data_IF_526587661514
#
_entry.id   IF_526587661514
#
_cell.length_a   1.000
_cell.length_b   1.000
_cell.length_c   1.000
_cell.angle_alpha   90.00
_cell.angle_beta   90.00
_cell.angle_gamma   90.00
#
_symmetry.space_group_name_H-M   'P 1'
#
loop_
_entity.id
_entity.type
_entity.pdbx_description
1 polymer ?
#
# COMPACT_ATOMS: atom_id res chain seq x y z
N UNK A 1 -6.25 25.48 15.54
CA UNK A 1 -5.10 25.15 14.19
C UNK A 1 -4.82 24.25 13.87
N UNK A 2 -5.00 23.99 12.30
CA UNK A 2 -4.13 22.80 11.85
C UNK A 2 -2.89 22.02 12.49
N UNK A 3 -2.74 20.64 12.63
CA UNK A 3 -1.93 19.85 13.16
C UNK A 3 -1.23 19.66 11.79
N UNK A 4 0.31 19.80 12.12
CA UNK A 4 1.49 19.61 11.22
C UNK A 4 1.98 18.07 11.75
N UNK A 5 2.59 17.24 11.37
CA UNK A 5 3.31 15.98 11.47
C UNK A 5 4.45 16.25 12.08
N UNK A 6 5.40 17.74 11.36
CA UNK A 6 6.58 18.36 12.48
C UNK A 6 6.55 19.08 13.60
N UNK A 7 5.00 19.38 13.76
CA UNK A 7 5.00 19.44 15.14
C UNK A 7 5.58 18.60 16.52
N UNK A 8 5.56 17.58 15.87
CA UNK A 8 5.88 16.34 17.36
C UNK A 8 7.20 16.29 16.96
N UNK A 9 7.80 15.86 17.95
CA UNK A 9 9.25 14.83 18.49
C UNK A 9 8.82 13.43 18.40
N UNK A 10 7.93 13.04 19.10
CA UNK A 10 7.42 11.27 19.37
C UNK A 10 6.03 11.09 18.68
N UNK A 11 5.81 9.77 18.48
CA UNK A 11 4.51 9.14 18.26
C UNK A 11 4.20 8.04 18.55
N UNK A 12 2.83 8.05 19.28
CA UNK A 12 2.58 6.21 19.77
C UNK A 12 1.47 5.97 18.67
N UNK A 13 1.74 4.29 18.39
CA UNK A 13 0.68 3.89 17.46
C UNK A 13 0.01 2.91 18.32
N UNK A 14 -1.37 2.78 18.78
CA UNK A 14 -2.22 2.21 18.73
C UNK A 14 -2.73 1.04 18.19
N UNK A 15 -2.67 -0.18 17.95
CA UNK A 15 -2.21 -1.30 16.93
C UNK A 15 -1.28 -1.46 16.07
N UNK A 16 -0.31 -1.22 16.65
CA UNK A 16 0.90 -1.02 15.89
C UNK A 16 1.97 -1.66 15.53
N UNK A 17 1.27 -3.48 15.50
CA UNK A 17 1.60 -4.59 14.81
C UNK A 17 0.81 -4.99 13.98
N UNK A 18 -0.80 -4.10 12.87
CA UNK A 18 -0.89 -4.11 11.89
C UNK A 18 -0.11 -4.06 11.17
N UNK A 19 -0.42 -4.28 9.75
CA UNK A 19 0.30 -4.33 8.83
C UNK A 19 0.50 -2.95 8.32
N UNK A 20 -0.85 -2.14 8.11
CA UNK A 20 -0.29 -0.60 7.60
C UNK A 20 0.03 -0.18 8.66
N UNK A 21 -0.42 -0.35 10.30
CA UNK A 21 0.09 0.62 11.32
C UNK A 21 1.69 0.50 11.52
N UNK A 22 2.31 -0.95 11.53
CA UNK A 22 3.56 -1.19 11.35
C UNK A 22 4.37 -0.18 10.04
N UNK A 23 3.81 -0.27 9.29
CA UNK A 23 4.74 0.49 7.87
C UNK A 23 4.25 1.91 8.61
N UNK A 24 3.56 2.55 9.00
CA UNK A 24 3.39 4.15 9.45
C UNK A 24 4.52 4.15 10.41
N UNK A 25 4.63 3.19 11.77
CA UNK A 25 5.41 3.56 12.65
C UNK A 25 7.24 3.38 12.01
N UNK A 26 7.57 2.61 11.08
CA UNK A 26 8.76 2.08 10.23
C UNK A 26 8.98 3.69 10.19
N UNK A 27 7.85 4.44 8.55
CA UNK A 27 7.93 5.63 7.97
C UNK A 27 8.86 6.86 8.83
N UNK A 28 7.84 6.78 9.85
CA UNK A 28 7.85 8.04 11.30
C UNK A 28 9.28 7.84 12.00
N UNK A 29 9.39 6.79 12.64
CA UNK A 29 10.84 6.36 13.08
C UNK A 29 12.10 7.38 12.12
N UNK A 30 11.91 6.61 10.98
CA UNK A 30 13.25 6.84 9.59
C UNK A 30 12.77 8.40 9.67
N UNK A 31 11.63 9.15 9.82
CA UNK A 31 11.91 10.81 9.74
C UNK A 31 11.98 11.01 11.03
N UNK A 32 12.56 10.65 11.74
CA UNK A 32 13.43 10.92 13.13
C UNK A 32 12.55 11.25 14.07
N UNK A 33 11.32 10.64 14.52
CA UNK A 33 10.42 10.87 15.50
C UNK A 33 10.80 9.34 16.38
N UNK A 34 10.74 10.19 17.82
CA UNK A 34 10.76 8.74 18.42
C UNK A 34 9.20 8.11 18.80
N UNK A 35 9.41 6.89 18.20
CA UNK A 35 8.05 6.08 18.00
C UNK A 35 8.19 4.87 19.03
N UNK A 36 6.74 4.70 19.65
CA UNK A 36 7.04 3.50 20.12
C UNK A 36 5.11 3.09 20.30
N UNK A 37 4.47 2.29 20.43
CA UNK A 37 3.02 1.62 20.41
C UNK A 37 3.06 0.52 21.09
N UNK A 38 1.49 0.25 20.61
CA UNK A 38 0.29 -0.72 21.65
C UNK A 38 0.26 -1.67 20.78
N UNK A 39 -0.07 -3.11 21.25
CA UNK A 39 -0.58 -4.19 20.76
C UNK A 39 -1.33 -4.76 21.52
N UNK A 40 -2.05 -5.83 20.97
CA UNK A 40 -2.79 -6.84 22.32
C UNK A 40 -1.75 -8.01 22.23
N UNK A 41 -1.05 -8.27 21.63
CA UNK A 41 -0.23 -9.51 21.48
C UNK A 41 1.09 -9.59 20.68
N UNK A 42 1.91 -10.51 21.26
CA UNK A 42 3.53 -10.35 20.56
C UNK A 42 3.13 -11.18 18.69
N UNK A 43 3.87 -10.75 18.09
CA UNK A 43 3.72 -11.08 16.59
C UNK A 43 4.76 -11.24 15.63
N UNK A 44 5.28 -11.60 14.79
CA UNK A 44 6.31 -11.52 14.46
C UNK A 44 6.87 -10.04 13.31
N UNK A 45 5.88 -9.13 13.42
CA UNK A 45 5.70 -7.80 12.73
C UNK A 45 6.24 -7.14 14.06
N UNK A 46 5.94 -7.22 15.27
CA UNK A 46 6.00 -6.41 16.28
C UNK A 46 7.81 -7.12 16.91
N UNK A 47 8.08 -8.01 16.67
CA UNK A 47 9.39 -8.53 16.83
C UNK A 47 10.42 -7.90 16.06
N UNK A 48 10.10 -7.82 14.35
CA UNK A 48 10.93 -7.09 13.78
C UNK A 48 10.82 -5.57 14.19
N UNK A 49 9.56 -4.63 14.76
CA UNK A 49 9.56 -3.65 15.25
C UNK A 49 10.45 -3.20 16.02
N UNK A 50 11.18 -4.27 17.23
CA UNK A 50 11.47 -4.20 17.99
C UNK A 50 12.89 -4.37 18.02
N UNK A 51 13.53 -5.10 16.66
CA UNK A 51 15.02 -5.40 16.06
C UNK A 51 14.84 -4.01 15.68
N UNK A 52 14.36 -3.00 14.86
CA UNK A 52 14.54 -1.86 14.19
C UNK A 52 14.47 -0.95 15.54
N UNK A 53 14.31 -0.76 16.59
CA UNK A 53 14.47 0.19 17.77
C UNK A 53 13.41 0.53 17.97
N UNK A 54 12.09 0.06 17.69
CA UNK A 54 10.68 1.02 17.85
C UNK A 54 10.20 0.02 19.24
N UNK A 55 9.80 0.81 20.15
CA UNK A 55 9.51 0.04 21.28
C UNK A 55 8.08 -0.38 21.18
N UNK A 56 7.70 -1.83 21.18
CA UNK A 56 6.37 -2.27 21.32
C UNK A 56 5.75 -2.29 22.61
N UNK A 57 4.70 -2.26 23.39
CA UNK A 57 4.41 -2.35 25.01
C UNK A 57 2.60 -3.23 24.46
N UNK A 58 2.98 -4.12 25.69
CA UNK A 58 1.60 -5.16 25.20
C UNK A 58 0.67 -4.83 26.33
N UNK A 59 0.49 -3.89 27.24
CA UNK A 59 0.13 -3.64 28.39
C UNK A 59 -0.30 -1.67 28.01
N UNK A 60 -1.74 -1.80 27.67
CA UNK A 60 -2.04 -0.50 27.58
C UNK A 60 -2.60 0.60 28.68
N UNK A 61 -2.54 0.13 30.02
CA UNK A 61 -2.24 0.74 31.14
C UNK A 61 -0.66 1.73 31.18
N UNK A 62 0.22 1.33 30.43
CA UNK A 62 1.36 1.74 30.47
C UNK A 62 1.32 3.55 29.55
N UNK A 63 0.61 3.54 28.69
CA UNK A 63 0.36 4.63 27.88
C UNK A 63 -0.21 5.51 28.37
N UNK A 64 0.79 6.81 28.87
CA UNK A 64 -0.03 8.22 29.23
C UNK A 64 0.26 9.22 28.17
N UNK A 65 -1.30 9.61 28.31
CA UNK A 65 -1.56 10.77 27.15
C UNK A 65 -0.59 12.10 27.56
N UNK A 66 0.36 12.67 26.36
CA UNK A 66 0.87 14.00 26.52
C UNK A 66 0.15 14.66 25.31
N UNK A 67 0.37 15.85 25.28
CA UNK A 67 0.14 16.82 24.30
C UNK A 67 1.22 17.08 23.12
N UNK A 68 2.59 16.09 22.95
CA UNK A 68 3.85 16.63 22.43
C UNK A 68 3.87 15.58 22.18
N UNK A 69 2.74 14.24 22.07
CA UNK A 69 3.29 13.26 21.32
C UNK A 69 2.04 13.18 20.19
N UNK A 70 2.42 12.60 18.78
CA UNK A 70 1.18 12.34 17.87
C UNK A 70 0.84 10.85 18.43
N UNK A 71 -0.60 11.01 18.35
CA UNK A 71 -1.16 9.39 18.68
C UNK A 71 -1.77 9.13 17.38
N UNK A 72 -1.88 7.63 16.49
CA UNK A 72 -2.20 7.02 15.81
C UNK A 72 -2.79 6.08 16.03
N UNK A 73 -4.37 5.98 15.81
CA UNK A 73 -5.09 4.62 16.41
C UNK A 73 -5.51 4.09 14.98
N UNK A 74 -5.17 2.61 14.73
CA UNK A 74 -5.72 1.64 13.81
C UNK A 74 -7.13 1.95 13.97
N UNK A 75 -7.49 1.76 12.76
CA UNK A 75 -9.02 1.37 11.83
C UNK A 75 -9.82 -0.16 12.61
N UNK A 76 -9.15 -1.01 12.88
CA UNK A 76 -9.31 -2.11 13.82
C UNK A 76 -9.82 -1.84 14.79
N UNK A 77 -9.78 -0.65 15.94
CA UNK A 77 -9.71 -0.45 17.14
C UNK A 77 -10.69 0.57 17.28
N UNK A 78 -12.13 0.03 17.93
CA UNK A 78 -13.02 1.13 18.68
C UNK A 78 -12.46 2.39 19.41
N UNK A 79 -12.86 3.55 18.78
CA UNK A 79 -12.11 4.69 19.54
C UNK A 79 -13.08 5.12 20.91
N UNK A 80 -14.13 4.45 20.67
CA UNK A 80 -15.17 4.23 22.07
C UNK A 80 -14.74 3.19 23.35
N UNK A 81 -13.75 2.28 22.67
CA UNK A 81 -13.21 1.54 24.01
C UNK A 81 -12.81 2.30 25.16
N UNK A 82 -13.19 1.75 26.23
CA UNK A 82 -12.88 2.50 28.02
C UNK A 82 -11.25 2.64 27.79
N UNK A 83 -10.33 2.13 27.37
CA UNK A 83 -8.65 2.17 27.42
C UNK A 83 -8.69 3.52 26.38
N UNK A 84 -9.38 3.98 25.88
CA UNK A 84 -8.63 4.77 24.76
C UNK A 84 -9.67 6.21 25.47
N UNK A 85 -10.32 6.14 27.07
CA UNK A 85 -11.22 7.08 27.16
C UNK A 85 -10.17 9.06 27.42
N UNK A 86 -9.13 8.28 27.79
CA UNK A 86 -7.85 9.65 27.86
C UNK A 86 -7.27 10.05 26.76
N UNK A 87 -7.72 9.35 25.55
CA UNK A 87 -7.25 10.39 24.42
C UNK A 87 -8.16 10.60 23.46
N UNK A 88 -9.44 10.03 23.74
CA UNK A 88 -10.60 10.70 22.94
C UNK A 88 -10.69 12.33 23.05
N UNK A 89 -11.05 12.58 21.90
CA UNK A 89 -11.37 14.09 21.56
C UNK A 89 -9.89 15.06 21.74
N UNK A 90 -8.72 14.39 21.49
CA UNK A 90 -7.43 15.00 21.79
C UNK A 90 -6.55 15.61 20.44
N UNK A 91 -6.48 17.02 19.96
CA UNK A 91 -6.30 17.38 18.65
C UNK A 91 -5.14 16.45 18.29
N UNK A 92 -4.45 16.11 19.00
CA UNK A 92 -3.27 15.20 19.02
C UNK A 92 -3.82 13.83 18.63
N UNK A 93 -4.58 13.46 18.59
CA UNK A 93 -5.12 11.71 18.52
C UNK A 93 -5.80 11.83 17.00
N UNK A 94 -5.58 10.78 16.18
CA UNK A 94 -5.71 10.67 14.67
C UNK A 94 -6.03 9.31 14.60
N UNK A 95 -7.18 8.87 13.72
CA UNK A 95 -7.50 7.55 13.66
C UNK A 95 -6.35 7.49 12.17
N UNK A 96 -6.19 6.26 11.87
CA UNK A 96 -4.96 5.67 10.52
C UNK A 96 -6.17 6.77 9.25
N UNK A 97 -7.05 6.72 8.77
CA UNK A 97 -7.27 7.19 7.78
C UNK A 97 -7.13 8.69 7.84
N UNK A 98 -7.10 9.75 9.48
CA UNK A 98 -7.03 10.79 9.32
C UNK A 98 -5.46 11.31 9.32
N UNK A 99 -4.55 10.56 10.06
CA UNK A 99 -3.28 10.86 9.37
C UNK A 99 -2.99 10.26 7.84
N UNK A 100 -3.13 9.40 7.74
CA UNK A 100 -3.17 9.36 5.97
C UNK A 100 -3.50 10.99 5.08
N UNK A 101 -4.88 10.83 5.29
CA UNK A 101 -5.18 12.54 4.96
C UNK A 101 -4.14 13.61 5.49
N UNK A 102 -3.89 13.83 6.57
CA UNK A 102 -3.24 14.63 7.24
C UNK A 102 -1.42 14.39 6.39
N UNK A 103 -1.25 13.30 6.29
CA UNK A 103 0.19 13.29 5.47
C UNK A 103 0.51 13.59 3.89
N UNK A 104 -0.80 13.32 3.52
CA UNK A 104 -1.31 13.55 1.99
C UNK A 104 -1.02 15.27 1.40
N UNK A 105 -1.37 15.83 2.56
CA UNK A 105 -1.36 17.63 2.34
C UNK A 105 -0.13 18.11 2.40
N UNK A 106 1.02 17.25 2.90
CA UNK A 106 2.56 17.55 3.50
C UNK A 106 3.31 17.14 2.34
N UNK A 107 3.16 15.88 1.18
CA UNK A 107 3.71 15.39 0.24
C UNK A 107 2.57 15.01 -0.89
N UNK A 108 3.40 15.39 -1.90
CA UNK A 108 2.71 14.16 -3.56
C UNK A 108 2.40 12.65 -3.28
N UNK A 109 1.41 12.15 -3.50
CA UNK A 109 1.67 10.55 -3.33
C UNK A 109 1.09 10.01 -4.96
N UNK A 110 1.54 9.18 -4.66
CA UNK A 110 1.58 8.24 -6.01
C UNK A 110 0.80 6.90 -5.49
N UNK A 111 -0.83 7.14 -5.46
CA UNK A 111 -1.14 5.69 -4.63
C UNK A 111 -1.43 4.22 -5.24
N UNK A 112 -2.04 3.64 -4.66
CA UNK A 112 -1.94 2.18 -4.97
C UNK A 112 -3.23 1.52 -4.55
N UNK A 113 -4.41 1.55 -5.40
CA UNK A 113 -5.67 1.04 -5.16
C UNK A 113 -6.12 -0.27 -5.80
N UNK A 114 -6.90 -0.78 -5.44
CA UNK A 114 -8.19 -2.14 -5.58
C UNK A 114 -8.20 -2.77 -4.69
N UNK A 115 -9.20 -4.02 -4.66
CA UNK A 115 -9.79 -5.25 -3.97
C UNK A 115 -8.53 -6.14 -3.76
N UNK A 116 -7.54 -6.22 -4.74
CA UNK A 116 -6.77 -7.52 -4.77
C UNK A 116 -5.28 -6.94 -5.46
N UNK A 117 -4.16 -7.51 -4.90
CA UNK A 117 -2.87 -7.05 -5.21
C UNK A 117 -2.87 -5.63 -4.80
N UNK A 118 -3.16 -5.09 -4.48
CA UNK A 118 -2.64 -3.28 -3.42
C UNK A 118 -1.17 -3.50 -3.18
N UNK A 119 -0.91 -4.93 -1.92
CA UNK A 119 0.16 -4.73 -1.53
C UNK A 119 1.87 -4.74 -2.35
N UNK A 120 0.93 -5.90 -3.15
CA UNK A 120 2.10 -6.64 -4.12
C UNK A 120 2.71 -5.73 -5.05
N UNK A 121 1.60 -4.77 -5.57
CA UNK A 121 2.09 -3.90 -6.37
C UNK A 121 2.57 -2.66 -6.22
N UNK A 122 2.38 -2.14 -4.67
CA UNK A 122 2.96 -1.22 -3.95
C UNK A 122 4.38 -1.51 -3.59
N UNK A 123 4.59 -2.85 -3.40
CA UNK A 123 6.00 -3.26 -3.15
C UNK A 123 7.17 -3.49 -3.97
N UNK A 124 6.94 -3.86 -5.50
CA UNK A 124 7.00 -3.83 -6.25
C UNK A 124 7.74 -2.30 -7.14
N UNK A 125 6.70 -1.91 -6.84
CA UNK A 125 6.75 -0.17 -7.55
C UNK A 125 8.12 0.53 -6.53
N UNK A 126 7.68 0.60 -4.87
CA UNK A 126 8.51 1.00 -4.24
C UNK A 126 10.63 0.06 -4.40
N UNK A 127 10.02 -1.39 -4.60
CA UNK A 127 11.41 -1.72 -5.35
C UNK A 127 11.79 -1.48 -6.26
N UNK A 128 11.02 -0.97 -7.38
CA UNK A 128 11.90 -0.40 -8.91
C UNK A 128 12.28 1.10 -8.79
N UNK A 129 11.77 1.86 -7.74
CA UNK A 129 12.38 3.34 -7.33
C UNK A 129 13.71 2.98 -6.83
N UNK A 130 13.78 2.06 -5.96
CA UNK A 130 15.32 1.92 -4.81
C UNK A 130 16.30 1.10 -6.05
N UNK A 131 15.68 -0.01 -6.84
CA UNK A 131 16.55 -0.64 -7.76
C UNK A 131 17.33 0.79 -8.88
N UNK A 132 16.46 1.34 -8.56
CA UNK A 132 17.39 2.62 -9.51
C UNK A 132 17.83 3.26 -8.62
N UNK A 133 18.38 3.29 -7.44
CA UNK A 133 19.08 4.37 -6.69
C UNK A 133 18.12 5.52 -6.12
N UNK A 134 16.49 5.67 -6.06
CA UNK A 134 16.33 6.73 -6.13
C UNK A 134 15.29 6.36 -4.37
N UNK A 135 16.12 7.36 -3.70
CA UNK A 135 15.41 7.45 -2.42
C UNK A 135 13.78 8.25 -2.23
N UNK A 136 13.03 6.82 -2.60
CA UNK A 136 11.36 7.50 -2.58
C UNK A 136 10.93 6.67 -1.13
N UNK A 137 9.86 7.81 -0.47
CA UNK A 137 9.52 7.42 0.32
C UNK A 137 8.23 6.16 0.06
N UNK A 138 7.86 5.31 1.30
CA UNK A 138 7.11 4.14 0.68
C UNK A 138 5.93 4.03 1.84
N UNK A 139 4.47 3.40 2.09
CA UNK A 139 3.98 3.13 3.33
C UNK A 139 3.25 2.01 2.53
N UNK A 140 3.40 0.91 2.80
CA UNK A 140 2.39 -0.30 2.33
C UNK A 140 2.32 -1.40 3.63
N UNK A 141 1.13 -2.04 3.01
CA UNK A 141 1.21 -3.56 4.15
C UNK A 141 1.76 -4.49 4.15
N UNK A 142 2.96 -4.79 3.76
CA UNK A 142 3.59 -6.06 3.75
C UNK A 142 5.26 -6.20 4.22
N UNK A 143 5.72 -7.23 3.98
CA UNK A 143 7.54 -7.45 4.78
C UNK A 143 7.92 -8.00 3.67
N UNK A 144 8.94 -7.46 3.18
CA UNK A 144 10.10 -7.52 1.65
C UNK A 144 11.35 -8.08 2.21
N UNK A 145 12.00 -8.83 1.12
CA UNK A 145 12.90 -9.09 1.86
C UNK A 145 14.21 -7.42 1.27
N UNK A 146 14.31 -6.95 0.72
CA UNK A 146 14.53 -5.98 0.40
C UNK A 146 14.68 -4.64 1.39
N UNK A 147 13.74 -4.61 2.47
CA UNK A 147 13.26 -3.58 3.38
C UNK A 147 12.90 -4.01 4.66
N UNK A 148 12.58 -5.47 5.07
CA UNK A 148 11.58 -6.02 6.26
C UNK A 148 10.25 -5.36 5.69
N UNK A 149 9.70 -4.78 7.04
CA UNK A 149 8.41 -4.06 7.03
C UNK A 149 8.15 -2.43 5.86
N UNK A 150 7.17 -2.59 5.08
CA UNK A 150 6.86 -1.78 4.43
C UNK A 150 6.65 -0.06 4.35
N UNK A 151 7.62 0.16 5.26
CA UNK A 151 7.39 1.98 5.57
C UNK A 151 8.97 2.33 5.39
N UNK A 152 8.94 3.50 4.52
CA UNK A 152 10.31 3.99 4.19
C UNK A 152 10.22 5.94 4.40
N UNK A 153 11.30 6.49 5.16
CA UNK A 153 11.20 7.45 4.46
C UNK A 153 12.49 7.93 3.90
N UNK A 154 12.19 8.32 3.08
CA UNK A 154 13.35 8.41 1.81
C UNK A 154 13.84 9.94 1.56
N UNK A 155 14.07 10.71 0.35
CA UNK A 155 14.22 12.07 0.01
C UNK A 155 12.72 12.59 0.28
N UNK A 156 12.99 13.53 0.38
CA UNK A 156 11.63 14.75 1.32
C UNK A 156 11.18 15.65 0.23
N UNK A 157 12.25 15.68 -1.08
CA UNK A 157 11.62 16.47 -2.72
C UNK A 157 10.83 15.58 -3.45
N UNK A 158 10.73 13.81 -3.17
CA UNK A 158 10.51 13.49 -3.87
C UNK A 158 8.76 12.56 -3.37
N UNK A 159 7.89 12.42 -4.13
CA UNK A 159 6.90 11.88 -3.53
C UNK A 159 6.95 10.36 -2.91
N UNK A 160 5.55 10.28 -2.03
CA UNK A 160 5.12 9.10 -1.59
C UNK A 160 4.86 7.93 -2.11
N UNK A 161 5.10 7.25 -2.23
CA UNK A 161 4.19 6.16 -2.55
C UNK A 161 3.52 5.07 -1.38
N UNK A 162 2.24 4.98 -1.62
CA UNK A 162 1.23 4.69 -0.91
C UNK A 162 -0.12 3.59 -0.75
N UNK A 163 -0.10 2.81 -0.24
CA UNK A 163 -1.02 2.12 -0.40
C UNK A 163 -2.57 2.31 0.01
N UNK A 164 -3.26 2.65 -0.71
CA UNK A 164 -4.65 3.39 -0.45
C UNK A 164 -5.77 2.41 -0.27
N UNK A 165 -5.90 2.26 0.96
CA UNK A 165 -7.18 0.85 1.02
C UNK A 165 -8.27 1.23 1.26
N UNK A 166 -8.99 0.52 0.40
CA UNK A 166 -10.79 1.12 0.47
C UNK A 166 -11.10 0.87 1.84
N UNK A 167 -10.71 -0.30 2.47
CA UNK A 167 -11.31 -0.83 3.87
C UNK A 167 -11.27 0.38 4.55
N UNK A 168 -13.02 0.66 5.38
CA UNK A 168 -13.42 1.87 6.27
C UNK A 168 -13.45 3.47 5.44
N UNK A 169 -13.10 3.21 4.04
CA UNK A 169 -13.64 4.31 3.00
C UNK A 169 -11.54 5.07 3.30
N UNK A 170 -10.51 4.73 3.93
CA UNK A 170 -9.72 5.31 4.22
C UNK A 170 -9.03 5.95 3.43
N UNK A 171 -9.76 5.64 1.52
CA UNK A 171 -8.77 6.56 1.00
C UNK A 171 -9.77 7.52 0.46
N UNK A 172 -10.62 7.79 0.72
CA UNK A 172 -11.72 9.00 0.01
C UNK A 172 -10.83 10.40 0.38
N UNK A 173 -10.29 10.56 1.37
CA UNK A 173 -9.73 11.84 1.98
C UNK A 173 -8.28 11.81 1.58
N UNK A 174 -7.51 11.32 0.87
CA UNK A 174 -6.25 11.08 0.51
C UNK A 174 -5.80 11.88 -0.76
N UNK A 175 -5.23 13.19 -0.78
CA UNK A 175 -4.46 13.93 -1.94
C UNK A 175 -3.69 12.68 -2.61
N UNK A 176 -4.34 12.37 -3.61
CA UNK A 176 -3.42 11.64 -4.68
C UNK A 176 -2.68 12.49 -6.11
N UNK A 177 -1.97 12.09 -6.49
CA UNK A 177 -0.81 13.03 -7.50
C UNK A 177 -1.12 12.12 -8.99
N UNK A 178 -0.98 11.04 -8.44
CA UNK A 178 -0.63 9.59 -9.48
C UNK A 178 -1.58 8.51 -8.67
N UNK A 179 -2.47 7.79 -9.40
CA UNK A 179 -2.88 6.55 -9.17
C UNK A 179 -2.91 5.15 -9.84
N UNK A 180 -2.80 4.21 -9.25
CA UNK A 180 -2.69 2.99 -9.83
C UNK A 180 -3.99 2.09 -9.34
N UNK A 181 -5.35 1.93 -9.86
CA UNK A 181 -6.22 0.89 -9.60
C UNK A 181 -6.31 -0.58 -10.21
N UNK A 182 -5.99 -1.88 -9.53
CA UNK A 182 -5.57 -2.97 -10.05
C UNK A 182 -7.08 -3.16 -10.47
N UNK A 183 -8.19 -3.43 -9.66
CA UNK A 183 -9.57 -3.98 -9.88
C UNK A 183 -10.53 -3.77 -8.81
N UNK A 184 -11.84 -4.00 -8.90
CA UNK A 184 -13.29 -3.90 -7.93
C UNK A 184 -13.45 -4.99 -7.81
N UNK A 185 -13.46 -5.78 -6.52
CA UNK A 185 -14.36 -6.99 -6.09
C UNK A 185 -15.57 -6.63 -4.84
N UNK A 186 -16.14 -7.46 -4.74
CA UNK A 186 -17.05 -7.70 -3.68
C UNK A 186 -16.24 -7.84 -2.79
N UNK A 187 -15.97 -6.85 -1.72
CA UNK A 187 -15.21 -6.58 -0.60
C UNK A 187 -15.57 -5.94 0.12
N UNK A 188 -15.29 -5.97 1.66
CA UNK A 188 -15.90 -5.01 2.57
C UNK A 188 -17.16 -4.59 2.69
N UNK A 189 -18.16 -5.54 2.01
CA UNK A 189 -19.55 -5.21 1.82
C UNK A 189 -20.43 -4.79 3.35
N UNK A 190 -19.72 -5.44 4.37
CA UNK A 190 -19.87 -4.95 5.94
C UNK A 190 -20.00 -3.43 5.95
N UNK A 191 -18.96 -2.31 5.53
CA UNK A 191 -18.89 -1.21 5.89
C UNK A 191 -19.55 -0.39 3.94
N UNK A 192 -19.69 -0.60 3.32
CA UNK A 192 -20.13 -0.23 1.91
C UNK A 192 -21.54 -1.04 2.05
N UNK A 193 -21.87 -1.55 2.74
CA UNK A 193 -23.46 -2.24 2.44
C UNK A 193 -23.66 -2.64 1.03
N UNK A 194 -23.30 -1.83 -0.06
CA UNK A 194 -23.77 -2.76 -1.38
C UNK A 194 -22.17 -2.68 -2.24
N UNK A 195 -22.58 -3.18 -3.56
CA UNK A 195 -21.56 -3.02 -4.61
C UNK A 195 -21.18 -1.94 -5.09
N UNK A 196 -22.74 -1.47 -5.45
CA UNK A 196 -22.62 0.02 -5.89
C UNK A 196 -21.98 0.97 -5.24
N UNK A 197 -22.54 1.36 -3.78
CA UNK A 197 -21.72 2.05 -3.15
C UNK A 197 -20.12 1.82 -2.87
N UNK A 198 -19.32 0.50 -3.10
CA UNK A 198 -17.87 0.37 -2.99
C UNK A 198 -17.57 0.88 -4.80
N UNK A 199 -18.31 0.47 -5.58
CA UNK A 199 -18.25 1.59 -7.12
C UNK A 199 -17.85 3.03 -6.77
N UNK A 200 -18.74 3.37 -6.21
CA UNK A 200 -19.09 5.22 -6.62
C UNK A 200 -18.04 5.82 -5.26
N UNK A 201 -17.42 4.75 -4.30
CA UNK A 201 -16.41 4.78 -3.71
C UNK A 201 -15.25 5.46 -4.53
N UNK A 202 -14.64 4.34 -5.19
CA UNK A 202 -13.58 4.10 -6.17
C UNK A 202 -13.74 5.16 -7.34
N UNK A 203 -15.26 5.74 -7.92
CA UNK A 203 -15.44 6.89 -8.64
C UNK A 203 -14.92 7.78 -8.45
N UNK A 204 -15.24 8.27 -6.91
CA UNK A 204 -14.97 9.17 -5.99
C UNK A 204 -13.41 9.66 -6.06
N UNK A 205 -12.67 8.81 -5.69
CA UNK A 205 -11.00 8.55 -5.98
C UNK A 205 -10.40 9.36 -7.45
N UNK A 206 -11.12 8.20 -7.97
CA UNK A 206 -9.88 8.29 -9.35
C UNK A 206 -10.59 9.77 -9.80
N UNK A 207 -11.64 10.50 -9.35
CA UNK A 207 -12.48 11.41 -9.72
C UNK A 207 -11.61 12.93 -9.26
N UNK A 208 -11.21 12.21 -8.63
CA UNK A 208 -10.41 13.62 -8.15
C UNK A 208 -8.46 13.08 -7.78
N UNK A 209 -8.21 12.84 -8.25
CA UNK A 209 -6.71 12.51 -8.88
C UNK A 209 -6.47 13.78 -9.23
N UNK A 210 -5.49 14.41 -9.06
CA UNK A 210 -5.02 15.48 -9.36
C UNK A 210 -4.37 15.24 -10.82
N UNK A 211 -3.00 14.51 -10.60
CA UNK A 211 -2.77 14.13 -12.38
C UNK A 211 -3.64 13.07 -12.88
N UNK A 212 -2.80 11.68 -13.11
CA UNK A 212 -3.47 10.20 -14.34
C UNK A 212 -3.40 9.26 -12.99
N UNK A 213 -4.55 8.49 -13.88
CA UNK A 213 -4.65 7.05 -13.25
C UNK A 213 -4.64 6.22 -14.09
N UNK A 214 -3.34 4.90 -13.95
CA UNK A 214 -3.22 3.83 -14.68
C UNK A 214 -4.40 2.70 -13.90
N UNK A 215 -5.39 2.76 -15.40
CA UNK A 215 -6.39 1.74 -14.93
C UNK A 215 -6.42 0.19 -15.64
N UNK A 216 -6.89 -0.89 -14.90
CA UNK A 216 -6.63 -1.92 -15.28
C UNK A 216 -7.86 -1.89 -16.04
N UNK A 217 -8.60 -2.41 -17.29
CA UNK A 217 -9.59 -2.29 -17.99
C UNK A 217 -9.99 -3.70 -18.15
N UNK A 218 -9.28 -4.94 -17.82
CA UNK A 218 -9.83 -5.61 -17.60
C UNK A 218 -11.52 -6.04 -16.91
N UNK A 219 -10.96 -5.11 -15.86
CA UNK A 219 -12.08 -5.04 -14.71
C UNK A 219 -13.07 -4.14 -15.47
N UNK A 220 -14.75 -4.33 -15.85
CA UNK A 220 -15.73 -4.02 -15.87
C UNK A 220 -16.37 -2.70 -15.65
N UNK A 221 -15.94 -2.52 -14.15
CA UNK A 221 -16.21 -1.30 -13.62
C UNK A 221 -15.09 -0.31 -13.15
N UNK A 222 -14.11 -0.44 -13.75
CA UNK A 222 -13.04 0.27 -13.85
C UNK A 222 -13.05 0.76 -15.53
N UNK A 223 -13.02 -0.33 -16.70
CA UNK A 223 -13.52 0.73 -17.87
C UNK A 223 -14.52 1.53 -17.42
N UNK A 224 -15.50 1.61 -16.93
CA UNK A 224 -16.32 2.61 -16.80
C UNK A 224 -16.07 4.03 -16.12
N UNK A 225 -15.20 3.80 -15.50
CA UNK A 225 -14.28 4.96 -14.75
C UNK A 225 -12.91 6.10 -15.13
N UNK A 226 -12.42 4.99 -16.44
CA UNK A 226 -11.42 5.70 -17.23
C UNK A 226 -12.07 6.88 -17.41
N UNK A 227 -10.91 7.85 -17.27
CA UNK A 227 -11.04 8.80 -18.12
C UNK A 227 -10.33 9.34 -18.89
N UNK A 228 -10.59 10.62 -20.02
CA UNK A 228 -9.80 10.35 -20.99
C UNK A 228 -8.19 10.58 -21.60
N UNK A 229 -7.65 11.09 -20.59
CA UNK A 229 -6.34 11.10 -20.04
C UNK A 229 -5.49 10.21 -19.60
N UNK A 230 -6.29 9.08 -18.46
CA UNK A 230 -5.50 8.14 -17.86
C UNK A 230 -4.98 7.04 -18.20
N UNK A 231 -4.38 6.05 -18.22
CA UNK A 231 -3.99 5.33 -19.00
C UNK A 231 -4.27 3.89 -18.29
N UNK A 232 -4.46 3.39 -19.88
CA UNK A 232 -4.95 1.89 -19.65
C UNK A 232 -3.87 0.96 -19.53
N UNK A 233 -4.07 -0.62 -18.71
CA UNK A 233 -3.52 -1.72 -18.76
C UNK A 233 -4.83 -2.48 -18.85
N UNK A 234 -4.45 -3.77 -20.07
CA UNK A 234 -5.11 -5.00 -20.26
C UNK A 234 -4.40 -6.23 -20.59
N UNK A 235 -5.19 -7.27 -20.35
CA UNK A 235 -4.68 -8.65 -20.89
C UNK A 235 -5.76 -8.59 -22.54
N UNK A 236 -7.04 -8.37 -22.16
CA UNK A 236 -8.11 -8.75 -22.94
C UNK A 236 -8.68 -7.70 -24.20
N UNK A 237 -9.09 -6.71 -23.40
CA UNK A 237 -9.19 -5.06 -24.22
C UNK A 237 -8.11 -4.66 -24.61
N UNK A 238 -8.09 -3.97 -25.77
CA UNK A 238 -7.45 -2.89 -26.37
C UNK A 238 -7.21 -1.66 -24.79
N UNK A 239 -5.68 -1.25 -25.07
CA UNK A 239 -5.13 -0.25 -23.82
C UNK A 239 -3.60 0.13 -23.99
N UNK A 240 -3.14 0.85 -23.20
CA UNK A 240 -1.94 1.27 -23.90
C UNK A 240 -1.05 0.80 -23.20
N UNK A 241 -0.74 -0.24 -22.12
CA UNK A 241 -0.21 -1.59 -22.19
C UNK A 241 -0.58 -2.61 -22.11
N UNK A 242 -0.35 -3.45 -23.56
CA UNK A 242 -1.73 -3.93 -23.68
C UNK A 242 0.01 -5.75 -23.23
N UNK A 243 -0.63 -6.32 -22.51
CA UNK A 243 -0.67 -7.87 -21.96
C UNK A 243 -0.93 -8.82 -23.17
N UNK A 244 0.38 -9.60 -23.66
CA UNK A 244 0.60 -10.33 -24.88
C UNK A 244 0.38 -11.25 -24.40
N UNK A 245 0.77 -12.05 -23.22
CA UNK A 245 1.17 -13.44 -22.81
C UNK A 245 1.65 -13.38 -21.31
N UNK A 246 1.61 -14.65 -20.34
CA UNK A 246 2.44 -15.00 -19.12
C UNK A 246 3.85 -13.84 -18.84
N UNK A 247 4.19 -13.35 -19.73
CA UNK A 247 5.95 -13.11 -20.38
C UNK A 247 6.29 -11.93 -20.91
N UNK A 248 5.27 -11.29 -21.16
CA UNK A 248 5.62 -9.37 -22.34
C UNK A 248 4.25 -9.27 -21.99
N UNK A 249 4.59 -7.62 -22.53
CA UNK A 249 3.35 -7.04 -22.83
C UNK A 249 4.07 -5.86 -23.85
N UNK A 250 2.67 -5.28 -24.58
CA UNK A 250 2.96 -4.04 -26.06
C UNK A 250 2.64 -2.71 -25.51
N UNK A 251 3.77 -1.42 -25.75
CA UNK A 251 3.33 -0.44 -25.55
C UNK A 251 3.88 0.22 -26.67
N UNK A 252 3.57 1.15 -27.38
CA UNK A 252 3.60 2.04 -28.46
C UNK A 252 4.10 1.48 -29.84
N UNK A 253 3.47 0.19 -29.70
CA UNK A 253 4.15 -0.59 -31.05
C UNK A 253 5.31 -0.97 -30.66
N UNK A 254 6.04 -1.41 -28.89
CA UNK A 254 6.79 -1.79 -28.87
C UNK A 254 6.78 -3.11 -28.18
N UNK A 255 7.15 -4.36 -28.27
CA UNK A 255 7.22 -5.50 -27.11
C UNK A 255 8.24 -5.40 -26.51
N UNK A 256 7.77 -5.84 -25.04
CA UNK A 256 8.69 -5.67 -23.55
C UNK A 256 8.45 -7.11 -23.13
N UNK A 257 9.25 -7.67 -23.23
CA UNK A 257 10.10 -8.87 -22.05
C UNK A 257 10.05 -8.77 -20.90
N UNK A 258 8.68 -9.49 -20.11
CA UNK A 258 8.97 -9.69 -18.08
C UNK A 258 9.61 -10.80 -18.23
N UNK A 259 10.80 -11.08 -17.27
CA UNK A 259 11.47 -11.77 -16.39
C UNK A 259 11.42 -11.40 -14.98
N UNK A 260 10.36 -12.56 -14.34
CA UNK A 260 10.22 -12.15 -12.73
C UNK A 260 10.18 -13.86 -12.21
N UNK A 261 10.32 -13.64 -11.03
CA UNK A 261 10.52 -14.80 -10.25
C UNK A 261 9.10 -14.96 -8.97
N UNK A 262 7.74 -13.55 -9.87
CA UNK A 262 6.72 -14.14 -9.20
C UNK A 262 5.81 -15.10 -9.89
N UNK A 263 5.00 -16.11 -9.11
CA UNK A 263 4.41 -17.04 -9.95
C UNK A 263 2.55 -16.80 -10.63
N UNK A 264 2.45 -16.69 -11.17
CA UNK A 264 1.15 -16.50 -11.41
C UNK A 264 0.35 -15.29 -12.24
N UNK A 265 -0.42 -15.32 -13.39
CA UNK A 265 -1.32 -14.64 -14.61
C UNK A 265 -1.21 -13.41 -13.43
N UNK A 266 -2.21 -13.31 -12.49
CA UNK A 266 -2.39 -11.76 -11.57
C UNK A 266 -1.00 -10.78 -11.54
N UNK A 267 0.16 -11.83 -11.03
CA UNK A 267 1.34 -10.86 -10.86
C UNK A 267 1.75 -10.24 -12.24
N UNK A 268 1.38 -10.85 -13.54
CA UNK A 268 1.75 -10.01 -15.18
C UNK A 268 0.86 -8.62 -15.14
N UNK A 269 -0.36 -8.76 -14.51
CA UNK A 269 -1.19 -7.77 -14.45
C UNK A 269 -0.69 -6.77 -13.63
N UNK A 270 -0.11 -6.87 -12.43
CA UNK A 270 0.37 -6.06 -10.80
C UNK A 270 1.80 -5.52 -11.45
N UNK A 271 2.41 -6.44 -12.20
CA UNK A 271 3.52 -6.17 -12.89
C UNK A 271 3.24 -5.03 -13.58
N UNK A 272 2.53 -5.31 -14.62
CA UNK A 272 2.48 -4.02 -16.00
C UNK A 272 1.86 -2.66 -15.38
N UNK A 273 1.00 -2.89 -14.31
CA UNK A 273 0.31 -1.91 -14.06
C UNK A 273 1.75 -1.19 -12.95
N UNK A 274 2.03 -1.59 -12.17
CA UNK A 274 3.23 -0.98 -11.37
C UNK A 274 4.15 -0.26 -13.12
N UNK A 275 4.83 -1.03 -13.30
CA UNK A 275 5.48 -0.19 -15.02
C UNK A 275 5.10 0.90 -15.75
N UNK A 276 3.83 0.72 -15.89
CA UNK A 276 3.18 1.98 -16.76
C UNK A 276 3.20 3.25 -15.54
N UNK A 277 2.64 3.01 -14.39
CA UNK A 277 2.93 3.74 -12.71
C UNK A 277 4.21 4.35 -12.95
N UNK A 278 5.33 3.24 -12.98
CA UNK A 278 6.80 3.99 -12.70
C UNK A 278 7.00 4.94 -14.38
N UNK A 279 6.51 4.42 -15.11
CA UNK A 279 7.01 5.18 -16.43
C UNK A 279 6.32 5.89 -16.07
N UNK A 280 5.27 6.46 -15.90
CA UNK A 280 4.00 7.75 -15.96
C UNK A 280 5.00 9.18 -15.04
N UNK A 281 6.13 8.03 -13.89
CA UNK A 281 6.69 9.03 -12.42
C UNK A 281 8.37 9.07 -13.16
N UNK A 282 8.42 8.70 -14.13
CA UNK A 282 9.73 9.00 -14.92
C UNK A 282 10.88 8.25 -15.47
N UNK A 283 10.45 6.81 -14.50
CA UNK A 283 11.35 6.15 -14.65
C UNK A 283 10.83 4.90 -16.28
N UNK A 284 11.82 4.59 -16.59
CA UNK A 284 11.92 3.80 -17.97
C UNK A 284 11.29 2.73 -18.02
N UNK A 285 10.89 1.89 -18.38
CA UNK A 285 10.21 0.29 -19.39
C UNK A 285 11.43 -0.03 -18.65
N UNK A 286 12.36 -0.40 -19.54
CA UNK A 286 13.82 -1.25 -19.29
C UNK A 286 14.43 -0.88 -17.81
N UNK A 287 14.37 -0.11 -17.41
CA UNK A 287 14.94 0.14 -16.15
C UNK A 287 13.93 -0.72 -15.02
N UNK A 288 12.51 -0.66 -14.96
CA UNK A 288 11.54 -1.02 -14.27
C UNK A 288 11.28 -2.72 -14.64
N UNK A 289 12.00 -2.99 -15.78
CA UNK A 289 11.51 -4.61 -16.15
C UNK A 289 13.11 -5.06 -15.38
N UNK A 290 14.38 -4.06 -15.81
CA UNK A 290 15.52 -4.84 -15.10
C UNK A 290 15.21 -5.15 -13.33
N UNK A 291 14.83 -4.04 -12.70
CA UNK A 291 14.28 -3.76 -11.39
C UNK A 291 13.75 -5.18 -11.39
N UNK A 292 12.73 -5.79 -11.66
CA UNK A 292 11.34 -6.64 -11.94
C UNK A 292 11.83 -8.38 -11.54
N UNK A 293 13.39 -8.31 -12.38
CA UNK A 293 13.98 -9.11 -12.02
C UNK A 293 14.65 -9.81 -11.29
N UNK A 294 14.92 -8.68 -10.37
CA UNK A 294 15.38 -8.99 -8.98
C UNK A 294 14.35 -8.77 -7.68
N UNK A 295 13.10 -8.60 -7.92
CA UNK A 295 12.31 -8.46 -7.07
C UNK A 295 11.85 -9.99 -6.27
N UNK A 296 11.69 -10.17 -5.54
CA UNK A 296 11.63 -11.52 -4.92
C UNK A 296 10.36 -11.95 -4.12
N UNK A 297 9.11 -11.00 -4.48
CA UNK A 297 7.55 -10.86 -3.52
C UNK A 297 7.57 -10.39 -2.39
N UNK A 298 6.24 -10.56 -2.18
CA UNK A 298 6.04 -10.06 -0.70
C UNK A 298 5.92 -11.37 0.65
N UNK A 299 6.01 -10.90 1.41
CA UNK A 299 6.16 -12.49 2.74
C UNK A 299 4.54 -12.58 2.94
N UNK A 300 3.97 -13.65 2.68
CA UNK A 300 2.98 -14.87 2.37
C UNK A 300 1.83 -14.03 1.13
N UNK A 301 2.45 -13.78 0.10
CA UNK A 301 2.00 -13.02 -1.05
C UNK A 301 2.87 -14.63 -2.23
N UNK A 302 1.92 -15.74 -2.27
CA UNK A 302 2.33 -17.10 -3.12
C UNK A 302 4.23 -16.85 -2.63
N UNK A 303 4.38 -16.89 -1.52
CA UNK A 303 5.70 -16.96 -1.31
C UNK A 303 6.25 -18.46 -0.74
N UNK A 304 7.47 -18.49 -1.66
CA UNK A 304 8.25 -19.78 -1.81
C UNK A 304 8.63 -19.72 -0.30
N UNK A 305 8.38 -20.95 0.48
CA UNK A 305 8.75 -21.20 1.44
C UNK A 305 10.31 -22.48 1.63
N UNK A 306 10.11 -23.51 0.67
CA UNK A 306 11.12 -24.62 0.58
C UNK A 306 9.96 -25.41 -0.32
N UNK A 307 11.20 -26.76 -0.67
CA UNK A 307 11.11 -27.02 -1.04
C UNK A 307 11.39 -29.19 -0.30
N UNK A 308 10.27 -29.74 -0.08
CA UNK A 308 10.63 -30.89 0.74
C UNK A 308 9.76 -32.53 -0.39
N UNK A 309 10.67 -32.96 -0.84
CA UNK A 309 10.70 -34.49 -1.37
C UNK A 309 9.82 -34.18 -2.41
N UNK A 310 10.49 -33.08 -2.86
CA UNK A 310 10.07 -33.03 -4.63
C UNK A 310 8.69 -31.85 -4.54
N UNK A 311 8.52 -31.59 -3.09
CA UNK A 311 7.03 -30.59 -3.16
C UNK A 311 7.25 -29.25 -2.90
N UNK A 312 7.42 -28.27 -3.67
CA UNK A 312 7.43 -27.14 -3.14
C UNK A 312 6.07 -26.48 -2.66
N UNK A 313 6.33 -25.96 -1.19
CA UNK A 313 5.99 -24.94 -0.49
C UNK A 313 5.46 -23.81 -0.22
N UNK A 314 4.63 -23.32 -1.11
CA UNK A 314 4.24 -21.72 -0.59
C UNK A 314 3.08 -21.24 0.31
N UNK A 315 3.55 -20.22 1.08
CA UNK A 315 2.56 -19.19 2.07
C UNK A 315 1.88 -17.86 1.07
N UNK A 316 0.49 -18.26 1.72
CA UNK A 316 -0.48 -17.14 0.50
C UNK A 316 -1.22 -16.75 1.49
N UNK A 317 -1.58 -15.16 1.43
CA UNK A 317 -2.42 -14.81 2.63
C UNK A 317 -3.64 -14.69 1.93
N UNK A 318 -4.30 -15.22 1.07
CA UNK A 318 -5.47 -15.32 0.04
C UNK A 318 -6.42 -15.62 1.12
N UNK A 319 -7.27 -14.83 1.01
CA UNK A 319 -8.92 -15.44 2.07
C UNK A 319 -10.17 -15.22 1.38
N UNK A 320 -9.64 -14.40 0.03
CA UNK A 320 -11.15 -14.00 -0.90
C UNK A 320 -10.85 -15.29 -1.82
N UNK A 321 -12.43 -15.47 -2.28
CA UNK A 321 -12.56 -16.69 -3.26
C UNK A 321 -11.84 -16.12 -4.22
N UNK A 322 -12.06 -15.26 -4.36
CA UNK A 322 -11.01 -14.52 -6.37
C UNK A 322 -9.67 -14.61 -5.91
N UNK A 323 -8.99 -14.50 -5.25
CA UNK A 323 -7.35 -14.55 -4.49
C UNK A 323 -6.91 -16.19 -4.94
N UNK A 324 -8.22 -16.66 -3.66
CA UNK A 324 -7.17 -18.08 -3.91
C UNK A 324 -7.62 -19.38 -4.96
N UNK A 325 -8.50 -18.44 -6.07
CA UNK A 325 -8.53 -18.83 -7.37
C UNK A 325 -7.64 -18.94 -8.21
N UNK A 326 -6.72 -17.43 -7.80
CA UNK A 326 -6.10 -16.84 -8.88
C UNK A 326 -4.40 -17.15 -8.06
N UNK A 327 -4.19 -18.00 -6.87
CA UNK A 327 -3.29 -18.66 -6.65
C UNK A 327 -3.19 -20.07 -6.82
#
# INVERSE_FOLDING_TARGET
MSISINDFKSSYIIGIGGSGMSSIAKYLFQKGLKVAGYDQRSSYVTNLLNNDGINVDFDMSKATYSKETLYIVSSAIDMKSTFLSSFVNQPNVLTRPNFLKLLSESVDVIGITGTHGKTSTSALLAHIFKFNDIDISYIYGGVTSFNGIGGHYGDKNLPLILETDEAFNTFKDIKIKNLLVTNIDHDHIDYFETFENLVKAFKHVISNVEGKCVINVDDDQLLKLIRKDDISYSSTKNSNYKIKSNSSFEYEGNQFKIQTKLIGEHFISNITGAVALANLNGISIEQSLNAIAHFTGVKRRTEFIGEFNGVNFYDDYGHHPTEIKAT
#
